data_IF_713470427284
#
_entry.id   IF_713470427284
#
_cell.length_a   1.000
_cell.length_b   1.000
_cell.length_c   1.000
_cell.angle_alpha   90.00
_cell.angle_beta   90.00
_cell.angle_gamma   90.00
#
_symmetry.space_group_name_H-M   'P 1'
#
loop_
_entity.id
_entity.type
_entity.pdbx_description
1 polymer ?
#
# COMPACT_ATOMS: atom_id res chain seq x y z
N UNK A 1 29.05 30.74 29.82
CA UNK A 1 29.69 29.46 30.32
C UNK A 1 27.79 29.43 30.36
N UNK A 2 27.87 27.69 29.56
CA UNK A 2 28.98 27.07 28.88
C UNK A 2 27.80 26.45 27.45
N UNK A 3 28.68 26.26 26.28
CA UNK A 3 27.95 25.86 25.15
C UNK A 3 27.93 24.48 24.94
N UNK A 4 27.21 23.54 24.29
CA UNK A 4 26.96 22.13 23.76
C UNK A 4 25.61 21.64 23.55
N UNK A 5 25.07 21.47 22.27
CA UNK A 5 26.13 20.92 20.98
C UNK A 5 25.67 19.38 21.05
N UNK A 6 25.11 18.90 20.32
CA UNK A 6 24.76 17.36 20.21
C UNK A 6 23.88 17.44 18.84
N UNK A 7 24.63 17.61 17.57
CA UNK A 7 24.83 16.60 16.78
C UNK A 7 24.52 15.22 16.69
N UNK A 8 23.42 14.66 15.96
CA UNK A 8 23.89 12.76 15.66
C UNK A 8 22.75 12.46 15.54
N UNK A 9 22.20 11.60 14.66
CA UNK A 9 22.49 11.23 13.34
C UNK A 9 21.64 10.11 12.93
N UNK A 10 21.55 9.73 11.59
CA UNK A 10 21.03 8.48 11.15
C UNK A 10 19.68 8.20 10.81
N UNK A 11 18.98 8.22 9.76
CA UNK A 11 19.52 7.24 9.27
C UNK A 11 19.18 5.68 8.97
N UNK A 12 17.84 5.54 8.63
CA UNK A 12 17.26 4.48 8.71
C UNK A 12 15.83 4.24 7.69
N UNK A 13 15.94 4.64 6.09
CA UNK A 13 15.63 4.44 5.69
C UNK A 13 15.79 2.86 5.41
N UNK A 14 14.92 2.29 5.85
CA UNK A 14 14.97 0.15 6.51
C UNK A 14 14.32 -0.01 4.95
N UNK A 15 15.10 -0.07 3.84
CA UNK A 15 14.41 -1.24 2.68
C UNK A 15 14.89 -2.21 3.47
N UNK A 16 14.17 -2.73 4.49
CA UNK A 16 14.41 -3.94 5.20
C UNK A 16 14.17 -5.21 4.15
N UNK A 17 14.52 -6.40 4.31
CA UNK A 17 14.28 -7.75 4.03
C UNK A 17 12.61 -8.19 3.70
N UNK A 18 12.31 -7.68 4.70
CA UNK A 18 10.91 -7.50 4.16
C UNK A 18 10.24 -7.08 2.95
N UNK A 19 10.60 -6.14 1.67
CA UNK A 19 10.21 -5.79 0.59
C UNK A 19 10.56 -7.13 -0.15
N UNK A 20 11.89 -7.38 -0.33
CA UNK A 20 12.03 -9.04 -0.63
C UNK A 20 11.34 -9.76 -0.65
N UNK A 21 10.67 -10.59 0.63
CA UNK A 21 10.18 -11.54 1.05
C UNK A 21 8.71 -11.15 0.93
N UNK A 22 8.28 -10.24 1.14
CA UNK A 22 6.77 -9.49 0.37
C UNK A 22 6.75 -9.72 -1.05
N UNK A 23 7.54 -9.42 -1.68
CA UNK A 23 7.60 -9.71 -3.43
C UNK A 23 8.01 -11.37 -4.08
N UNK A 24 8.21 -12.05 -2.97
CA UNK A 24 8.67 -13.67 -3.21
C UNK A 24 7.33 -13.85 -2.89
N UNK A 25 6.83 -13.90 -1.71
CA UNK A 25 5.54 -14.38 -1.43
C UNK A 25 4.30 -14.28 -1.83
N UNK A 26 4.67 -12.99 -2.64
CA UNK A 26 3.15 -12.25 -4.05
C UNK A 26 3.60 -13.08 -4.91
N UNK A 27 4.56 -13.71 -5.08
CA UNK A 27 5.47 -14.30 -6.98
C UNK A 27 4.81 -15.76 -6.43
N UNK A 28 4.74 -16.17 -5.16
CA UNK A 28 4.59 -17.63 -5.26
C UNK A 28 3.22 -18.13 -4.98
N UNK A 29 2.39 -16.70 -4.31
CA UNK A 29 0.92 -16.82 -4.13
C UNK A 29 0.36 -16.46 -5.86
N UNK A 30 0.85 -15.53 -7.05
CA UNK A 30 0.32 -15.53 -7.83
C UNK A 30 1.18 -17.16 -8.69
N UNK A 31 1.62 -18.15 -8.32
CA UNK A 31 2.05 -19.10 -9.11
C UNK A 31 0.87 -20.31 -8.41
N UNK A 32 0.86 -19.95 -7.35
CA UNK A 32 -0.49 -20.83 -7.05
C UNK A 32 -1.72 -20.97 -6.89
N UNK A 33 -2.08 -19.70 -7.80
CA UNK A 33 -3.12 -19.58 -8.10
C UNK A 33 -3.72 -19.82 -9.75
N UNK A 34 -2.38 -19.30 -10.37
CA UNK A 34 -2.16 -19.86 -11.59
C UNK A 34 -2.20 -21.33 -11.64
N UNK A 35 -1.51 -22.07 -10.74
CA UNK A 35 -2.00 -23.72 -10.80
C UNK A 35 -3.08 -24.26 -10.49
N UNK A 36 -4.04 -23.51 -9.47
CA UNK A 36 -5.55 -23.95 -9.31
C UNK A 36 -5.96 -23.90 -10.28
N UNK A 37 -6.47 -22.49 -11.36
CA UNK A 37 -6.83 -22.46 -12.24
C UNK A 37 -6.77 -23.73 -13.39
N UNK A 38 -5.70 -23.94 -13.65
CA UNK A 38 -5.12 -24.68 -14.79
C UNK A 38 -5.68 -26.34 -14.48
N UNK A 39 -5.05 -26.66 -12.93
CA UNK A 39 -5.92 -27.64 -12.67
C UNK A 39 -7.69 -27.80 -12.49
N UNK A 40 -8.23 -26.48 -12.22
CA UNK A 40 -9.37 -26.72 -12.22
C UNK A 40 -10.28 -27.01 -13.45
N UNK A 41 -9.90 -26.31 -14.36
CA UNK A 41 -10.44 -26.43 -15.55
C UNK A 41 -10.27 -27.27 -16.44
N UNK A 42 -8.54 -28.05 -15.95
CA UNK A 42 -8.59 -29.35 -16.56
C UNK A 42 -9.67 -30.56 -15.87
N UNK A 43 -9.56 -29.93 -14.69
CA UNK A 43 -10.96 -31.30 -13.75
C UNK A 43 -12.22 -31.28 -14.21
N UNK A 44 -12.62 -29.96 -14.95
CA UNK A 44 -14.00 -29.46 -15.51
C UNK A 44 -14.12 -30.27 -16.86
N UNK A 45 -12.62 -29.75 -17.77
CA UNK A 45 -12.79 -30.24 -18.78
C UNK A 45 -12.38 -31.92 -18.96
N UNK A 46 -12.28 -32.68 -18.34
CA UNK A 46 -11.78 -34.10 -18.45
C UNK A 46 -13.03 -34.97 -17.95
N UNK A 47 -13.41 -34.05 -16.38
CA UNK A 47 -15.21 -34.64 -15.94
C UNK A 47 -16.27 -34.37 -17.40
N UNK A 48 -16.54 -33.17 -17.22
CA UNK A 48 -17.15 -33.01 -18.52
C UNK A 48 -17.04 -34.21 -20.20
N UNK A 49 -16.12 -33.99 -20.34
CA UNK A 49 -15.43 -34.98 -21.39
C UNK A 49 -16.04 -36.87 -21.37
N UNK A 50 -15.58 -37.33 -19.99
CA UNK A 50 -16.16 -38.24 -19.65
C UNK A 50 -17.49 -38.32 -19.62
N UNK A 51 -18.52 -37.40 -18.75
CA UNK A 51 -20.08 -37.70 -18.60
C UNK A 51 -20.66 -37.49 -20.25
N UNK A 52 -20.19 -36.66 -21.39
CA UNK A 52 -20.64 -36.68 -22.49
C UNK A 52 -20.70 -38.17 -23.44
N UNK A 53 -18.83 -38.19 -23.09
CA UNK A 53 -18.97 -39.79 -23.79
C UNK A 53 -19.96 -41.02 -22.97
N UNK A 54 -19.72 -41.09 -21.90
CA UNK A 54 -21.00 -41.89 -21.52
C UNK A 54 -22.32 -41.93 -21.37
N UNK A 55 -22.74 -40.70 -22.00
CA UNK A 55 -24.30 -40.30 -22.39
C UNK A 55 -24.65 -40.63 -23.57
N UNK A 56 -23.41 -40.64 -24.38
CA UNK A 56 -23.80 -41.75 -25.71
C UNK A 56 -24.11 -42.67 -26.39
N UNK A 57 -26.05 -43.31 -26.04
CA UNK A 57 -26.30 -44.33 -26.23
C UNK A 57 -25.61 -45.10 -26.97
N UNK A 58 -25.35 -46.07 -27.42
CA UNK A 58 -24.29 -46.95 -27.99
C UNK A 58 -25.01 -48.38 -27.67
N UNK A 59 -25.36 -48.95 -28.78
CA UNK A 59 -26.66 -50.16 -28.64
C UNK A 59 -26.07 -51.60 -27.30
N UNK A 60 -24.85 -51.38 -27.32
CA UNK A 60 -24.32 -52.18 -25.81
C UNK A 60 -25.33 -52.28 -24.92
N UNK A 61 -24.93 -53.58 -24.22
CA UNK A 61 -26.04 -53.94 -23.12
C UNK A 61 -26.24 -53.41 -22.38
N UNK A 62 -27.24 -53.04 -22.03
CA UNK A 62 -27.47 -51.83 -20.66
C UNK A 62 -26.72 -51.55 -19.36
N UNK A 63 -25.74 -50.91 -19.31
CA UNK A 63 -24.78 -50.58 -18.51
C UNK A 63 -25.13 -50.56 -16.90
N UNK A 64 -25.07 -51.76 -16.24
CA UNK A 64 -25.44 -51.34 -15.11
C UNK A 64 -24.85 -49.99 -13.70
N UNK A 65 -25.64 -49.95 -13.01
CA UNK A 65 -25.70 -48.94 -11.52
C UNK A 65 -24.18 -48.51 -11.24
N UNK A 66 -23.33 -49.00 -11.94
CA UNK A 66 -22.19 -48.66 -11.89
C UNK A 66 -21.67 -46.96 -12.35
N UNK A 67 -22.08 -47.31 -13.93
CA UNK A 67 -21.77 -46.26 -14.68
C UNK A 67 -22.83 -45.02 -14.09
N UNK A 68 -23.84 -45.08 -13.80
CA UNK A 68 -24.68 -44.25 -13.42
C UNK A 68 -24.19 -43.12 -12.17
N UNK A 69 -23.00 -44.77 -11.35
CA UNK A 69 -22.93 -43.62 -10.01
C UNK A 69 -21.39 -43.19 -10.51
N UNK A 70 -20.56 -43.36 -11.30
CA UNK A 70 -19.68 -42.75 -11.96
C UNK A 70 -19.55 -41.39 -12.21
N UNK A 71 -21.09 -41.53 -13.45
CA UNK A 71 -21.66 -39.81 -14.29
C UNK A 71 -22.09 -39.27 -12.60
N UNK A 72 -22.49 -39.47 -11.64
CA UNK A 72 -22.98 -39.11 -10.10
C UNK A 72 -21.33 -38.23 -10.16
N UNK A 73 -20.45 -39.24 -9.78
CA UNK A 73 -19.05 -38.67 -9.37
C UNK A 73 -18.67 -37.57 -9.80
N UNK A 74 -18.68 -37.83 -10.96
CA UNK A 74 -18.17 -37.20 -12.39
C UNK A 74 -19.14 -35.33 -12.53
N UNK A 75 -19.96 -35.34 -12.07
CA UNK A 75 -20.82 -34.46 -12.44
C UNK A 75 -20.53 -33.56 -11.11
N UNK A 76 -20.78 -34.31 -9.91
CA UNK A 76 -19.92 -33.46 -8.92
C UNK A 76 -18.89 -33.15 -8.22
N UNK A 77 -18.04 -33.38 -9.42
CA UNK A 77 -16.18 -32.93 -9.55
C UNK A 77 -16.27 -31.72 -10.28
N UNK A 78 -17.53 -31.63 -11.66
CA UNK A 78 -17.41 -30.81 -12.26
C UNK A 78 -17.81 -29.60 -11.57
N UNK A 79 -18.98 -29.60 -10.86
CA UNK A 79 -19.51 -28.65 -9.78
C UNK A 79 -18.37 -27.86 -8.50
N UNK A 80 -17.59 -29.20 -7.91
CA UNK A 80 -16.68 -28.82 -7.37
C UNK A 80 -15.84 -27.81 -7.59
N UNK A 81 -14.60 -28.05 -8.72
CA UNK A 81 -14.32 -27.46 -9.60
C UNK A 81 -14.50 -26.01 -9.74
N UNK A 82 -15.75 -26.07 -10.73
CA UNK A 82 -16.45 -24.62 -10.58
C UNK A 82 -16.11 -23.52 -9.39
N UNK A 83 -16.96 -23.85 -7.96
CA UNK A 83 -17.04 -23.58 -7.09
C UNK A 83 -15.31 -23.25 -6.74
N UNK A 84 -14.23 -24.22 -7.03
CA UNK A 84 -13.07 -23.60 -6.62
C UNK A 84 -13.01 -22.41 -7.42
N UNK A 85 -12.97 -22.41 -8.55
CA UNK A 85 -12.77 -21.02 -9.86
C UNK A 85 -13.60 -19.69 -9.03
N UNK A 86 -15.01 -19.68 -8.34
CA UNK A 86 -15.21 -19.08 -8.24
C UNK A 86 -14.25 -18.40 -7.21
N UNK A 87 -14.31 -19.03 -5.74
CA UNK A 87 -13.63 -19.06 -4.68
C UNK A 87 -11.94 -18.38 -5.21
N UNK A 88 -11.13 -18.70 -6.30
CA UNK A 88 -9.94 -18.08 -6.75
C UNK A 88 -10.37 -16.83 -7.26
N UNK A 89 -11.98 -16.41 -7.84
CA UNK A 89 -11.92 -15.31 -8.97
C UNK A 89 -12.21 -13.96 -7.32
N UNK A 90 -13.16 -14.65 -6.32
CA UNK A 90 -12.96 -13.86 -5.21
C UNK A 90 -11.57 -13.25 -4.50
N UNK A 91 -10.72 -14.15 -4.43
CA UNK A 91 -9.61 -13.88 -4.21
C UNK A 91 -8.52 -13.22 -4.84
N UNK A 92 -8.80 -13.25 -6.67
CA UNK A 92 -7.99 -11.99 -7.23
C UNK A 92 -8.56 -10.55 -6.87
N UNK A 93 -10.15 -10.61 -6.62
CA UNK A 93 -10.75 -9.14 -6.64
C UNK A 93 -10.23 -8.91 -5.61
N UNK A 94 -10.12 -9.99 -4.12
CA UNK A 94 -10.05 -9.18 -3.09
C UNK A 94 -8.27 -8.62 -3.19
N UNK A 95 -7.43 -9.61 -3.80
CA UNK A 95 -6.04 -9.04 -4.12
C UNK A 95 -5.76 -7.70 -4.61
N UNK A 96 -6.64 -7.56 -6.04
CA UNK A 96 -6.77 -6.38 -6.71
C UNK A 96 -7.02 -5.06 -5.91
N UNK A 97 -8.20 -5.40 -5.39
CA UNK A 97 -8.77 -3.75 -4.37
C UNK A 97 -7.71 -3.72 -3.14
N UNK A 98 -7.07 -4.50 -2.65
CA UNK A 98 -5.72 -4.38 -1.51
C UNK A 98 -4.73 -3.70 -2.30
N UNK A 99 -4.17 -4.19 -3.35
CA UNK A 99 -3.01 -4.37 -3.91
C UNK A 99 -2.46 -2.82 -3.50
N UNK A 100 -3.27 -1.66 -4.05
CA UNK A 100 -2.84 -0.21 -3.78
C UNK A 100 -2.79 0.35 -3.26
N UNK A 101 -3.58 -0.06 -1.90
CA UNK A 101 -3.29 0.75 -0.58
C UNK A 101 -1.76 0.74 0.44
N UNK A 102 -1.11 -0.85 0.03
CA UNK A 102 0.06 -0.44 0.40
C UNK A 102 1.34 0.79 0.11
N UNK A 103 1.03 0.55 -1.62
CA UNK A 103 1.88 2.06 -1.92
C UNK A 103 1.20 3.16 -1.89
N UNK A 104 -0.24 3.61 -1.92
CA UNK A 104 -0.51 4.92 -1.40
C UNK A 104 -0.32 5.13 0.02
N UNK A 105 -0.55 4.03 0.72
CA UNK A 105 -0.65 4.53 2.52
C UNK A 105 1.19 5.43 2.18
N UNK A 106 2.18 4.32 2.09
CA UNK A 106 3.94 5.12 2.08
C UNK A 106 3.58 6.26 1.56
N UNK A 107 2.92 6.70 0.09
CA UNK A 107 3.37 7.79 -0.44
C UNK A 107 2.89 9.19 0.24
N UNK A 108 1.17 8.46 1.06
CA UNK A 108 0.73 9.45 2.20
C UNK A 108 1.58 10.03 3.28
N UNK A 109 2.42 8.77 4.00
CA UNK A 109 3.44 8.88 5.17
C UNK A 109 4.37 9.77 4.71
N UNK A 110 5.09 9.53 3.25
CA UNK A 110 6.48 10.62 2.80
C UNK A 110 5.85 11.84 2.71
N UNK A 111 4.68 12.07 1.62
CA UNK A 111 4.22 13.21 1.60
C UNK A 111 3.76 13.90 3.08
N UNK A 112 3.19 13.34 4.22
CA UNK A 112 3.39 13.99 5.58
C UNK A 112 4.62 14.44 5.65
N UNK A 113 5.11 13.59 5.99
CA UNK A 113 6.92 14.23 6.91
C UNK A 113 7.18 15.16 5.80
N UNK A 114 6.76 15.18 4.61
CA UNK A 114 7.54 16.39 3.98
C UNK A 114 6.70 18.01 4.32
N UNK A 115 5.84 17.79 4.62
CA UNK A 115 4.75 18.82 4.84
C UNK A 115 5.57 19.10 5.98
N UNK A 116 5.21 18.43 7.59
CA UNK A 116 5.96 18.40 8.59
C UNK A 116 6.80 19.18 8.06
N UNK A 117 8.28 19.35 7.18
CA UNK A 117 9.50 19.48 7.80
C UNK A 117 9.14 20.79 6.65
N UNK A 118 8.45 21.18 5.90
CA UNK A 118 7.77 22.28 5.09
C UNK A 118 7.22 23.77 6.08
N UNK A 119 6.32 23.01 6.90
CA UNK A 119 6.00 24.03 8.35
C UNK A 119 7.23 24.20 9.03
N UNK A 120 7.67 23.38 9.85
CA UNK A 120 8.73 23.35 10.29
C UNK A 120 10.30 24.55 9.68
N UNK A 121 10.40 24.74 8.75
CA UNK A 121 11.17 25.29 7.76
C UNK A 121 10.02 26.67 7.77
N UNK A 122 8.91 26.94 7.29
CA UNK A 122 8.42 28.05 7.39
C UNK A 122 8.09 28.82 9.07
N UNK A 123 8.06 27.72 10.02
CA UNK A 123 8.07 28.30 11.20
C UNK A 123 9.49 29.24 11.73
N UNK A 124 10.10 28.20 11.29
CA UNK A 124 11.96 29.06 11.75
C UNK A 124 12.19 30.32 10.90
N UNK A 125 11.68 30.26 9.99
CA UNK A 125 11.77 31.33 9.29
C UNK A 125 11.04 32.79 9.51
N UNK A 126 9.92 32.47 9.87
CA UNK A 126 9.19 33.56 10.44
C UNK A 126 9.24 33.49 12.05
N UNK A 127 9.83 33.13 12.69
CA UNK A 127 10.31 33.19 14.14
C UNK A 127 11.78 34.28 13.67
N UNK A 128 12.67 34.12 12.79
CA UNK A 128 13.51 34.95 12.25
C UNK A 128 13.11 36.14 11.93
N UNK A 129 12.54 36.09 11.00
CA UNK A 129 11.92 37.94 10.36
C UNK A 129 11.47 38.68 11.66
N UNK A 130 10.28 37.40 12.80
CA UNK A 130 10.24 38.58 13.93
C UNK A 130 10.80 39.29 14.78
N UNK A 131 12.28 38.01 15.03
CA UNK A 131 13.23 38.72 15.69
C UNK A 131 13.98 39.83 15.28
N UNK A 132 14.35 39.86 13.74
CA UNK A 132 14.53 41.00 12.60
C UNK A 132 13.87 42.21 12.86
N UNK A 133 12.68 42.09 12.81
CA UNK A 133 11.83 43.36 12.93
C UNK A 133 11.67 43.47 14.19
N UNK A 134 11.42 43.18 15.18
CA UNK A 134 11.70 43.65 16.72
C UNK A 134 12.74 44.22 16.86
N UNK A 135 14.14 43.45 16.20
CA UNK A 135 15.21 43.96 16.75
C UNK A 135 15.28 45.37 15.80
N UNK A 136 15.35 45.80 14.53
CA UNK A 136 14.68 47.29 13.79
C UNK A 136 13.76 48.42 14.52
N UNK A 137 12.57 47.42 15.45
CA UNK A 137 12.27 48.50 16.02
C UNK A 137 12.37 49.08 17.41
N UNK A 138 13.44 48.39 17.82
CA UNK A 138 14.29 48.80 18.92
C UNK A 138 15.11 49.70 18.81
N UNK A 139 15.50 49.62 17.59
CA UNK A 139 16.96 50.46 16.87
C UNK A 139 16.13 51.92 16.75
N UNK A 140 14.85 51.71 16.49
CA UNK A 140 14.42 52.60 15.80
C UNK A 140 13.31 53.51 16.99
N UNK A 141 13.00 53.19 18.18
CA UNK A 141 12.40 53.66 19.28
C UNK A 141 13.89 54.09 20.26
N UNK A 142 14.93 53.85 20.00
CA UNK A 142 16.29 54.21 20.24
C UNK A 142 16.53 55.94 19.98
N UNK A 143 16.74 55.61 18.57
CA UNK A 143 16.79 56.49 17.85
C UNK A 143 15.93 58.08 17.99
N UNK A 144 14.51 57.40 18.04
CA UNK A 144 13.40 58.39 18.39
C UNK A 144 13.87 59.05 19.85
N UNK A 145 13.68 58.20 20.91
CA UNK A 145 13.94 58.88 22.44
C UNK A 145 15.42 59.74 22.13
N UNK A 146 16.47 59.50 21.33
CA UNK A 146 17.92 59.93 21.78
C UNK A 146 18.18 61.47 20.79
N UNK A 147 17.17 61.45 19.88
CA UNK A 147 17.03 62.75 19.42
C UNK A 147 16.32 63.41 20.03
N UNK A 148 14.65 63.35 20.75
CA UNK A 148 14.04 64.57 21.51
C UNK A 148 15.29 64.58 22.51
N UNK A 149 15.80 63.72 23.22
CA UNK A 149 16.59 64.05 24.68
C UNK A 149 18.01 65.37 24.08
N UNK A 150 18.51 65.10 22.72
CA UNK A 150 19.26 66.28 21.95
C UNK A 150 18.71 67.22 21.57
N UNK A 151 17.65 67.38 21.45
CA UNK A 151 16.57 67.90 21.00
C UNK A 151 16.37 69.56 21.90
N UNK A 152 16.17 68.70 22.90
CA UNK A 152 15.62 69.29 24.32
C UNK A 152 16.93 69.45 25.02
N UNK A 153 18.06 69.39 25.11
CA UNK A 153 19.48 70.11 25.40
C UNK A 153 19.74 71.11 24.77
N UNK A 154 19.46 71.37 23.28
CA UNK A 154 19.89 72.64 22.30
C UNK A 154 19.08 73.66 22.70
N UNK A 155 17.78 73.20 23.24
CA UNK A 155 16.97 74.90 23.48
C UNK A 155 17.48 75.55 24.76
N UNK A 156 18.01 76.83 24.81
CA UNK A 156 18.43 77.65 26.30
C UNK A 156 16.90 77.50 27.46
#
# INVERSE_FOLDING_TARGET
MNKGGGVGGGGGGGSGPTTAAAYAAAAQKQKNLLQRVDNDITNIVDSFSFLVNVARVNDLPVRNSQEAFMMEMRAARTVLAADSLLKLVSELKQTAIFSGFASLNEHVEQRTIEFNQHAERTDCMLARIGEEAAASLKELESHYYSSIQKTNQLEP
#
